data_IF_800698451737
#
_entry.id   IF_800698451737
#
_cell.length_a   1.000
_cell.length_b   1.000
_cell.length_c   1.000
_cell.angle_alpha   90.00
_cell.angle_beta   90.00
_cell.angle_gamma   90.00
#
_symmetry.space_group_name_H-M   'P 1'
#
loop_
_entity.id
_entity.type
_entity.pdbx_description
1 polymer ?
#
# COMPACT_ATOMS: atom_id res chain seq x y z
N UNK A 1 16.18 9.90 4.09
CA UNK A 1 15.64 8.08 3.92
C UNK A 1 15.15 7.47 2.84
N UNK A 2 15.25 6.16 2.51
CA UNK A 2 15.48 5.37 1.34
C UNK A 2 13.59 5.69 1.02
N UNK A 3 13.31 4.91 -0.16
CA UNK A 3 11.86 4.57 0.07
C UNK A 3 11.70 3.25 0.16
N UNK A 4 12.55 2.58 0.26
CA UNK A 4 12.07 1.00 0.97
C UNK A 4 12.22 1.08 2.44
N UNK A 5 13.40 2.03 3.24
CA UNK A 5 13.09 1.84 4.73
C UNK A 5 11.49 2.73 4.72
N UNK A 6 10.73 3.95 4.38
CA UNK A 6 9.82 4.19 4.22
C UNK A 6 8.57 3.16 3.96
N UNK A 7 8.60 2.30 3.18
CA UNK A 7 8.27 1.21 2.66
C UNK A 7 7.99 0.25 3.79
N UNK A 8 8.93 -0.74 4.71
CA UNK A 8 9.39 -1.50 5.39
C UNK A 8 8.84 -1.07 6.72
N UNK A 9 8.85 0.48 6.81
CA UNK A 9 8.40 1.09 8.28
C UNK A 9 6.91 0.90 8.10
N UNK A 10 6.14 1.54 6.96
CA UNK A 10 4.84 1.48 6.98
C UNK A 10 3.92 0.06 6.95
N UNK A 11 4.74 -0.78 6.04
CA UNK A 11 4.55 -2.26 6.27
C UNK A 11 4.49 -2.86 8.10
N UNK A 12 5.48 -2.35 9.04
CA UNK A 12 5.25 -2.87 10.34
C UNK A 12 3.95 -2.24 10.63
N UNK A 13 4.07 -0.71 10.68
CA UNK A 13 2.79 -0.27 11.09
C UNK A 13 1.11 -0.86 10.58
N UNK A 14 1.21 -1.35 9.37
CA UNK A 14 -0.01 -1.75 8.66
C UNK A 14 -0.31 -3.36 9.57
N UNK A 15 0.79 -3.75 9.39
CA UNK A 15 0.86 -5.35 10.11
C UNK A 15 0.39 -5.32 11.59
N UNK A 16 0.62 -4.45 12.45
CA UNK A 16 0.82 -4.26 13.64
C UNK A 16 -1.10 -4.06 13.90
N UNK A 17 -1.33 -3.33 12.81
CA UNK A 17 -2.67 -3.07 13.07
C UNK A 17 -3.89 -3.82 12.07
N UNK A 18 -3.10 -4.95 11.48
CA UNK A 18 -3.67 -5.90 11.08
C UNK A 18 -4.07 -5.94 9.92
N UNK A 19 -3.23 -4.55 9.52
CA UNK A 19 -3.48 -5.08 7.80
C UNK A 19 -2.40 -5.61 7.03
N UNK A 20 -2.62 -5.67 5.33
CA UNK A 20 -1.49 -5.80 4.41
C UNK A 20 -1.26 -5.18 3.88
N UNK A 21 0.12 -4.76 3.22
CA UNK A 21 0.59 -3.58 2.25
C UNK A 21 0.79 -4.50 1.06
N UNK A 22 0.21 -4.47 -0.26
CA UNK A 22 -0.21 -4.67 -1.14
C UNK A 22 0.75 -3.28 -2.62
N UNK A 23 1.89 -4.50 -2.95
CA UNK A 23 2.29 -2.79 -3.94
C UNK A 23 2.09 -3.77 -5.46
N UNK A 24 2.61 -2.52 -6.70
CA UNK A 24 2.03 -3.31 -8.10
C UNK A 24 3.16 -4.01 -8.25
N UNK A 25 3.03 -5.03 -8.80
CA UNK A 25 3.79 -6.25 -9.40
C UNK A 25 4.59 -5.84 -10.44
N UNK A 26 6.30 -5.77 -10.31
CA UNK A 26 6.94 -5.69 -11.49
C UNK A 26 6.61 -5.64 -12.87
N UNK A 27 6.31 -6.68 -13.03
CA UNK A 27 5.17 -7.40 -14.76
C UNK A 27 4.19 -6.53 -14.92
N UNK A 28 2.94 -5.97 -13.92
CA UNK A 28 1.57 -5.77 -13.78
C UNK A 28 2.01 -4.71 -15.26
N UNK A 29 0.96 -4.27 -16.01
CA UNK A 29 0.58 -3.50 -17.02
C UNK A 29 0.04 -1.91 -16.46
N UNK A 30 -0.50 -2.14 -15.34
CA UNK A 30 -0.77 -0.90 -14.44
C UNK A 30 0.60 -0.09 -13.85
N UNK A 31 1.79 -0.81 -13.63
CA UNK A 31 3.19 -0.53 -13.43
C UNK A 31 3.81 0.16 -14.33
N UNK A 32 3.53 -0.42 -15.43
CA UNK A 32 4.04 0.24 -16.76
C UNK A 32 3.40 1.67 -17.13
N UNK A 33 2.20 1.58 -16.79
CA UNK A 33 1.10 3.02 -17.15
C UNK A 33 1.08 3.87 -16.29
N UNK A 34 1.34 3.62 -14.74
CA UNK A 34 1.27 4.39 -13.82
C UNK A 34 2.08 4.65 -13.15
N UNK A 35 2.91 3.35 -13.03
CA UNK A 35 4.18 3.29 -12.00
C UNK A 35 4.17 2.50 -10.77
N UNK A 36 4.77 3.10 -9.71
CA UNK A 36 4.45 1.88 -8.37
C UNK A 36 3.93 2.52 -7.58
N UNK A 37 2.83 1.72 -7.43
CA UNK A 37 1.52 2.11 -6.22
C UNK A 37 1.02 0.93 -5.20
N UNK A 38 0.27 1.14 -4.47
CA UNK A 38 -0.08 0.47 -3.45
C UNK A 38 -1.39 0.14 -3.18
N UNK A 39 -2.01 -0.47 -2.31
CA UNK A 39 -3.30 -0.85 -2.13
C UNK A 39 -3.23 -1.66 -0.09
N UNK A 40 -3.82 -1.24 0.65
CA UNK A 40 -3.91 -1.91 1.55
C UNK A 40 -4.98 -2.79 1.48
N UNK A 41 -5.33 -4.41 2.19
CA UNK A 41 -5.80 -5.52 2.72
C UNK A 41 -5.89 -5.66 3.95
N UNK A 42 -7.52 -6.31 4.44
CA UNK A 42 -7.59 -6.47 5.82
C UNK A 42 -6.90 -8.11 6.00
N UNK A 43 -7.54 -8.59 6.98
CA UNK A 43 -6.51 -10.32 7.55
C UNK A 43 -8.25 -11.13 6.43
N UNK A 44 -9.27 -10.55 6.05
CA UNK A 44 -10.33 -11.23 5.29
C UNK A 44 -9.92 -11.13 3.80
N UNK A 45 -8.76 -10.43 3.58
CA UNK A 45 -8.51 -10.49 2.03
C UNK A 45 -9.12 -9.29 1.60
N UNK A 46 -10.25 -8.59 2.26
CA UNK A 46 -10.40 -7.53 1.44
C UNK A 46 -9.88 -6.26 1.28
N UNK A 47 -9.80 -5.48 0.03
CA UNK A 47 -9.22 -4.21 -0.25
C UNK A 47 -10.12 -3.32 0.42
N UNK A 48 -8.95 -2.49 1.55
CA UNK A 48 -9.69 -1.45 2.29
C UNK A 48 -9.57 -0.25 2.32
N UNK A 49 -8.30 -0.74 1.48
CA UNK A 49 -8.10 1.08 0.68
C UNK A 49 -6.97 0.78 -0.72
N UNK A 50 -7.12 2.13 -1.68
CA UNK A 50 -6.26 1.80 -2.68
C UNK A 50 -6.90 0.87 -4.13
N UNK A 51 -7.93 1.32 -4.13
CA UNK A 51 -8.73 -0.11 -5.12
C UNK A 51 -9.98 0.82 -4.96
N UNK A 52 -10.44 2.51 -5.36
CA UNK A 52 -11.64 2.70 -5.62
C UNK A 52 -11.87 3.39 -6.74
N UNK A 53 -10.86 3.72 -7.63
CA UNK A 53 -10.85 3.54 -9.64
C UNK A 53 -10.10 2.95 -9.84
N UNK A 54 -9.06 2.44 -9.01
CA UNK A 54 -8.34 1.38 -10.25
C UNK A 54 -7.51 0.72 -8.87
N UNK A 55 -6.98 -1.01 -9.45
CA UNK A 55 -5.92 -1.56 -8.29
C UNK A 55 -4.59 -0.72 -8.34
N UNK A 56 -4.12 -0.54 -6.93
CA UNK A 56 -2.69 0.00 -6.69
C UNK A 56 -2.91 1.64 -6.88
N UNK A 57 -3.72 2.21 -6.81
CA UNK A 57 -4.11 3.77 -6.73
C UNK A 57 -3.22 4.44 -5.59
N UNK A 58 -2.66 3.97 -4.86
CA UNK A 58 -2.48 5.22 -3.55
C UNK A 58 -0.59 5.21 -3.54
N UNK A 59 -0.05 6.08 -3.52
CA UNK A 59 1.33 6.27 -3.41
C UNK A 59 1.73 6.26 -1.81
N UNK A 60 2.86 6.05 -1.96
CA UNK A 60 3.25 5.67 -0.18
C UNK A 60 2.85 6.45 0.66
N UNK A 61 2.82 7.95 0.37
CA UNK A 61 2.53 9.13 1.35
C UNK A 61 0.85 8.68 1.59
N UNK A 62 0.18 8.24 1.01
CA UNK A 62 -1.10 7.37 1.54
C UNK A 62 -0.96 6.66 2.42
N UNK A 63 -0.26 5.73 1.90
CA UNK A 63 -0.15 4.49 3.04
C UNK A 63 0.51 4.67 4.16
N UNK A 64 1.28 5.75 4.54
CA UNK A 64 1.78 6.40 5.67
C UNK A 64 0.88 6.89 6.04
N UNK A 65 -0.23 7.97 5.29
CA UNK A 65 -0.90 8.81 5.87
C UNK A 65 -2.20 7.43 6.66
N UNK A 66 -2.88 6.66 6.16
CA UNK A 66 -3.58 5.30 6.44
C UNK A 66 -3.03 4.83 7.57
N UNK A 67 -1.68 4.28 8.03
CA UNK A 67 -0.82 3.02 8.45
C UNK A 67 -1.04 4.61 10.54
N UNK A 68 -0.96 5.58 9.79
CA UNK A 68 -0.88 6.68 11.43
C UNK A 68 -2.29 6.75 11.76
N UNK A 69 -3.04 6.70 11.06
CA UNK A 69 -4.53 7.09 11.88
C UNK A 69 -4.99 5.75 12.15
N UNK A 70 -4.34 4.45 12.01
CA UNK A 70 -4.71 3.34 12.90
C UNK A 70 -3.65 2.74 13.58
N UNK A 71 -2.30 3.70 13.95
CA UNK A 71 -1.48 3.10 15.46
C UNK A 71 -1.52 3.96 16.54
#
# INVERSE_FOLDING_TARGET
MSEKIREDRARRALTKAGYRLHKTPARSWLRREYGTGYQIGDQSNAIVAGCVHRQYEMTLEDVESFAVKRT
#
